data_IF_862257103719
#
_entry.id   IF_862257103719
#
_cell.length_a   1.000
_cell.length_b   1.000
_cell.length_c   1.000
_cell.angle_alpha   90.00
_cell.angle_beta   90.00
_cell.angle_gamma   90.00
#
_symmetry.space_group_name_H-M   'P 1'
#
loop_
_entity.id
_entity.type
_entity.pdbx_description
1 polymer ?
#
# COMPACT_ATOMS: atom_id res chain seq x y z
N UNK A 1 -58.83 -2.26 13.95
CA UNK A 1 -57.15 -1.79 14.10
C UNK A 1 -56.90 -3.13 13.98
N UNK A 2 -56.34 -3.14 12.75
CA UNK A 2 -55.86 -4.45 12.05
C UNK A 2 -54.63 -3.95 12.10
N UNK A 3 -53.71 -5.17 13.33
CA UNK A 3 -52.45 -5.20 13.11
C UNK A 3 -51.44 -5.48 12.27
N UNK A 4 -50.87 -4.44 11.66
CA UNK A 4 -49.55 -4.87 10.53
C UNK A 4 -48.73 -6.22 11.28
N UNK A 5 -47.99 -6.98 10.09
CA UNK A 5 -46.67 -7.57 10.92
C UNK A 5 -45.50 -7.57 10.42
N UNK A 6 -44.80 -6.89 11.15
CA UNK A 6 -43.43 -6.72 11.44
C UNK A 6 -42.76 -7.49 10.82
N UNK A 7 -42.49 -7.57 9.23
CA UNK A 7 -41.42 -8.74 8.86
C UNK A 7 -39.70 -8.17 9.15
N UNK A 8 -39.50 -8.44 9.95
CA UNK A 8 -37.62 -8.41 10.58
C UNK A 8 -37.25 -9.18 9.45
N UNK A 9 -36.11 -8.67 8.81
CA UNK A 9 -35.12 -9.26 7.88
C UNK A 9 -34.75 -10.32 7.37
N UNK A 10 -34.84 -11.44 6.73
CA UNK A 10 -34.50 -13.08 7.58
C UNK A 10 -32.92 -13.16 7.42
N UNK A 11 -32.46 -13.72 8.61
CA UNK A 11 -30.83 -13.99 8.52
C UNK A 11 -30.40 -14.76 7.34
N UNK A 12 -29.62 -13.87 6.57
CA UNK A 12 -29.18 -14.23 5.39
C UNK A 12 -28.36 -16.14 6.00
N UNK A 13 -28.87 -17.17 4.87
CA UNK A 13 -28.21 -18.71 5.11
C UNK A 13 -26.73 -18.40 4.92
N UNK A 14 -26.64 -19.46 6.38
CA UNK A 14 -24.97 -19.40 6.19
C UNK A 14 -24.59 -20.27 5.19
N UNK A 15 -23.69 -20.10 4.17
CA UNK A 15 -23.10 -20.80 3.14
C UNK A 15 -22.25 -21.85 4.14
N UNK A 16 -22.15 -23.40 3.55
CA UNK A 16 -21.33 -24.16 4.45
C UNK A 16 -19.98 -24.17 3.39
N UNK A 17 -18.89 -23.89 3.87
CA UNK A 17 -17.59 -23.43 3.63
C UNK A 17 -16.67 -24.81 3.12
N UNK A 18 -17.32 -25.79 3.84
CA UNK A 18 -16.51 -26.86 3.46
C UNK A 18 -17.19 -27.57 1.91
N UNK A 19 -17.82 -27.29 1.31
CA UNK A 19 -18.35 -27.54 0.20
C UNK A 19 -17.67 -26.58 -1.13
N UNK A 20 -17.10 -25.47 -0.67
CA UNK A 20 -16.45 -24.75 -1.71
C UNK A 20 -15.39 -25.39 -2.11
N UNK A 21 -15.21 -25.39 -3.33
CA UNK A 21 -14.03 -26.20 -4.40
C UNK A 21 -12.56 -26.04 -4.10
N UNK A 22 -12.06 -24.99 -3.20
CA UNK A 22 -10.84 -24.71 -2.30
C UNK A 22 -10.95 -24.83 -1.35
N UNK A 23 -11.54 -25.74 -0.49
CA UNK A 23 -11.76 -26.04 0.86
C UNK A 23 -10.59 -26.67 1.06
N UNK A 24 -10.49 -27.86 0.57
CA UNK A 24 -9.70 -29.17 0.72
C UNK A 24 -8.20 -28.87 0.36
N UNK A 25 -7.96 -28.49 -0.73
CA UNK A 25 -6.54 -27.66 -1.26
C UNK A 25 -6.03 -26.88 -0.26
N UNK A 26 -6.96 -25.41 0.52
CA UNK A 26 -6.13 -24.56 1.37
C UNK A 26 -6.52 -24.90 2.35
N UNK A 27 -6.86 -26.26 2.98
CA UNK A 27 -6.73 -26.90 4.25
C UNK A 27 -5.18 -27.64 4.53
N UNK A 28 -4.70 -28.22 3.66
CA UNK A 28 -3.46 -28.89 2.85
C UNK A 28 -2.38 -27.75 3.10
N UNK A 29 -3.00 -26.61 2.30
CA UNK A 29 -1.53 -25.64 1.82
C UNK A 29 -1.57 -24.93 3.40
N UNK A 30 -2.61 -24.69 3.96
CA UNK A 30 -2.62 -24.07 5.17
C UNK A 30 -1.67 -24.79 6.37
N UNK A 31 -1.86 -26.39 6.55
CA UNK A 31 -1.15 -27.50 6.99
C UNK A 31 0.35 -27.53 6.86
N UNK A 32 0.67 -27.10 5.81
CA UNK A 32 1.88 -27.28 5.57
C UNK A 32 2.89 -25.62 5.55
N UNK A 33 2.05 -24.96 5.66
CA UNK A 33 2.67 -23.15 5.79
C UNK A 33 3.87 -23.39 7.18
N UNK A 34 4.94 -22.61 6.47
CA UNK A 34 6.17 -22.50 7.71
C UNK A 34 5.23 -21.65 9.28
N UNK A 35 5.43 -21.97 10.11
CA UNK A 35 5.39 -21.41 11.71
C UNK A 35 5.21 -19.58 11.57
N UNK A 36 5.82 -19.24 10.60
CA UNK A 36 6.02 -17.39 10.07
C UNK A 36 4.25 -17.24 9.93
N UNK A 37 3.88 -18.19 8.57
CA UNK A 37 2.73 -17.81 8.43
C UNK A 37 1.67 -18.42 8.89
N UNK A 38 1.59 -18.86 10.10
CA UNK A 38 0.67 -19.57 10.70
C UNK A 38 0.25 -18.07 11.65
N UNK A 39 1.23 -17.60 12.37
CA UNK A 39 1.44 -16.49 13.28
C UNK A 39 0.34 -15.59 12.85
N UNK A 40 0.76 -14.86 11.46
CA UNK A 40 0.21 -13.85 10.98
C UNK A 40 -1.06 -14.53 10.34
N UNK A 41 -1.33 -15.62 9.83
CA UNK A 41 -2.57 -16.08 9.56
C UNK A 41 -3.76 -15.98 11.28
N UNK A 42 -3.08 -16.88 12.29
CA UNK A 42 -3.95 -16.30 13.36
C UNK A 42 -4.53 -15.28 13.90
N UNK A 43 -3.24 -14.02 13.11
CA UNK A 43 -3.56 -12.72 13.90
C UNK A 43 -4.56 -12.37 12.92
N UNK A 44 -4.50 -12.22 11.65
CA UNK A 44 -4.97 -11.79 11.23
C UNK A 44 -6.75 -12.60 11.19
N UNK A 45 -6.86 -13.63 11.58
CA UNK A 45 -8.52 -14.27 11.56
C UNK A 45 -9.00 -13.45 13.16
N UNK A 46 -8.09 -13.17 14.01
CA UNK A 46 -8.57 -12.93 15.30
C UNK A 46 -8.78 -11.36 14.91
N UNK A 47 -8.17 -10.37 14.16
CA UNK A 47 -8.60 -9.09 13.83
C UNK A 47 -9.91 -8.87 13.10
N UNK A 48 -10.33 -9.89 12.07
CA UNK A 48 -11.28 -10.10 11.60
C UNK A 48 -12.91 -10.24 12.13
N UNK A 49 -12.30 -10.64 13.46
CA UNK A 49 -13.29 -10.69 13.88
C UNK A 49 -13.68 -9.58 14.41
N UNK A 50 -13.08 -8.22 14.52
CA UNK A 50 -13.89 -6.91 14.76
C UNK A 50 -12.78 -5.85 14.62
N UNK A 51 -12.79 -5.61 13.17
CA UNK A 51 -11.87 -4.59 12.64
C UNK A 51 -11.98 -3.15 13.65
N UNK A 52 -13.01 -2.80 13.43
CA UNK A 52 -13.50 -1.68 14.55
C UNK A 52 -12.52 -1.69 15.38
N UNK A 53 -12.95 -2.44 16.30
CA UNK A 53 -12.34 -2.90 17.85
C UNK A 53 -11.14 -2.89 17.82
N UNK A 54 -10.70 -3.57 17.24
CA UNK A 54 -9.03 -3.56 16.56
C UNK A 54 -8.52 -2.60 16.40
N UNK A 55 -8.60 -1.75 15.59
CA UNK A 55 -8.49 -0.20 15.32
C UNK A 55 -8.58 0.88 16.49
N UNK A 56 -9.51 0.48 16.75
CA UNK A 56 -9.97 1.76 18.58
C UNK A 56 -8.62 1.29 19.72
N UNK A 57 -8.86 -0.11 19.54
CA UNK A 57 -7.14 -0.53 20.76
C UNK A 57 -5.86 0.10 20.13
N UNK A 58 -5.68 0.15 18.31
CA UNK A 58 -4.72 0.49 18.24
C UNK A 58 -4.60 2.16 18.75
N UNK A 59 -5.58 2.93 18.71
CA UNK A 59 -5.04 3.98 18.75
C UNK A 59 -5.54 4.21 20.66
N UNK A 60 -6.14 3.57 21.39
CA UNK A 60 -6.10 3.56 22.52
C UNK A 60 -4.64 3.71 23.13
N UNK A 61 -3.90 2.55 22.11
CA UNK A 61 -2.44 1.61 22.78
C UNK A 61 -1.36 3.30 23.28
N UNK A 62 -1.37 4.01 22.45
CA UNK A 62 -0.69 5.44 22.30
C UNK A 62 0.61 4.81 22.13
N UNK A 63 0.98 3.33 21.53
CA UNK A 63 1.90 3.15 21.04
C UNK A 63 1.97 3.20 19.52
N UNK A 64 0.82 3.28 18.87
CA UNK A 64 0.98 3.00 17.44
C UNK A 64 1.70 4.26 16.45
N UNK A 65 2.56 3.52 15.52
CA UNK A 65 3.34 4.35 14.70
C UNK A 65 2.67 6.03 13.72
N UNK A 66 2.98 6.81 13.64
CA UNK A 66 2.25 7.52 12.75
C UNK A 66 1.98 6.53 11.13
N UNK A 67 0.80 6.91 11.26
CA UNK A 67 -0.01 6.14 9.88
C UNK A 67 -1.55 5.99 9.97
N UNK A 68 -1.91 6.51 8.58
CA UNK A 68 -3.14 7.10 8.16
C UNK A 68 -4.32 6.10 8.86
N UNK A 69 -4.87 6.50 9.48
CA UNK A 69 -5.92 6.00 10.01
C UNK A 69 -7.03 4.79 9.43
N UNK A 70 -7.62 5.34 8.11
CA UNK A 70 -8.20 4.64 6.50
C UNK A 70 -7.23 3.94 6.65
N UNK A 71 -6.48 3.34 6.44
CA UNK A 71 -5.16 2.41 6.05
C UNK A 71 -4.73 1.19 7.13
N UNK A 72 -5.41 1.36 8.09
CA UNK A 72 -4.89 0.35 9.33
C UNK A 72 -6.20 -1.22 8.98
N UNK A 73 -7.05 -0.71 8.79
CA UNK A 73 -7.75 -1.54 8.20
C UNK A 73 -7.46 -3.06 7.23
N UNK A 74 -6.95 -2.19 6.15
CA UNK A 74 -5.58 -3.06 5.48
C UNK A 74 -4.30 -3.59 5.76
N UNK A 75 -3.94 -2.89 6.92
CA UNK A 75 -2.98 -3.24 7.57
C UNK A 75 -3.07 -4.94 8.51
N UNK A 76 -4.43 -4.69 9.03
CA UNK A 76 -5.00 -5.34 10.43
C UNK A 76 -5.28 -7.10 8.99
N UNK A 77 -5.81 -6.64 8.02
CA UNK A 77 -5.89 -8.16 6.93
C UNK A 77 -4.74 -8.97 6.14
N UNK A 78 -3.39 -7.67 6.67
CA UNK A 78 -2.55 -8.19 5.54
C UNK A 78 -2.37 -7.98 4.34
N UNK A 79 -3.37 -6.64 3.81
CA UNK A 79 -3.58 -6.31 2.20
C UNK A 79 -2.72 -5.53 1.59
N UNK A 80 -3.07 -5.19 0.31
CA UNK A 80 -1.83 -4.31 -0.72
C UNK A 80 -2.47 -2.69 -0.10
N UNK A 81 -1.54 -1.65 0.25
CA UNK A 81 -1.44 -0.73 0.87
C UNK A 81 -0.71 -0.03 -0.14
N UNK A 82 -1.23 1.05 -1.08
CA UNK A 82 -0.88 2.14 -1.98
C UNK A 82 -0.03 2.82 -1.26
N UNK A 83 1.75 2.84 -1.70
CA UNK A 83 2.31 4.15 -0.99
C UNK A 83 2.27 5.24 -1.07
N UNK A 84 1.73 5.72 -2.35
CA UNK A 84 1.31 6.89 -2.66
C UNK A 84 0.58 7.53 -1.29
N UNK A 85 -0.74 7.28 -0.89
CA UNK A 85 -1.19 7.30 -0.27
C UNK A 85 -0.83 7.72 1.38
N UNK A 86 0.53 6.94 1.90
CA UNK A 86 0.69 7.16 2.76
C UNK A 86 1.99 8.12 3.09
N UNK A 87 2.47 8.10 1.73
CA UNK A 87 3.24 9.64 1.44
C UNK A 87 3.07 10.38 1.72
N UNK A 88 1.59 10.83 1.23
CA UNK A 88 0.88 11.97 1.04
C UNK A 88 0.65 12.70 2.66
N UNK A 89 -0.12 11.45 3.26
CA UNK A 89 0.11 11.75 5.07
C UNK A 89 1.47 11.86 5.73
N UNK A 90 2.39 11.04 5.68
CA UNK A 90 3.58 11.43 6.15
C UNK A 90 4.46 12.43 6.11
N UNK A 91 4.56 13.18 4.92
CA UNK A 91 4.71 14.77 4.21
C UNK A 91 3.69 15.56 4.99
N UNK A 92 2.71 15.37 5.04
CA UNK A 92 2.16 16.46 5.74
C UNK A 92 1.96 17.13 7.01
N UNK A 93 2.07 15.94 7.91
CA UNK A 93 2.52 15.76 8.86
C UNK A 93 3.77 16.53 9.53
N UNK A 94 4.68 16.17 8.85
CA UNK A 94 6.15 16.74 9.07
C UNK A 94 6.10 18.44 8.33
N UNK A 95 5.04 18.38 7.17
CA UNK A 95 4.58 20.13 6.88
C UNK A 95 4.07 20.88 8.15
N UNK A 96 3.53 20.61 9.16
CA UNK A 96 2.58 21.22 10.22
C UNK A 96 3.63 21.71 10.73
N UNK A 97 4.93 20.95 11.01
CA UNK A 97 5.63 21.83 11.95
C UNK A 97 6.29 22.94 11.62
N UNK A 98 6.57 22.41 10.47
CA UNK A 98 7.38 23.95 9.65
C UNK A 98 6.58 25.40 9.65
N UNK A 99 5.52 25.25 9.51
CA UNK A 99 4.44 26.38 9.44
C UNK A 99 4.38 26.82 10.74
N UNK A 100 4.50 26.60 11.79
CA UNK A 100 3.89 27.28 13.25
C UNK A 100 4.65 28.22 13.07
N UNK A 101 5.80 28.68 12.44
CA UNK A 101 6.34 30.31 12.52
C UNK A 101 5.46 31.34 11.82
N UNK A 102 4.12 30.98 11.00
CA UNK A 102 3.36 32.46 10.45
C UNK A 102 2.06 31.75 10.35
N UNK A 103 1.20 31.43 11.02
CA UNK A 103 -0.26 31.57 10.94
C UNK A 103 -0.99 32.03 11.86
N UNK A 104 -1.60 33.09 10.60
CA UNK A 104 -2.25 34.26 10.84
C UNK A 104 -3.80 33.81 11.36
N UNK A 105 -4.32 33.74 12.76
CA UNK A 105 -5.57 33.01 12.94
C UNK A 105 -6.81 33.06 12.18
N UNK A 106 -6.79 34.20 11.10
CA UNK A 106 -7.90 33.76 10.11
C UNK A 106 -7.96 33.16 8.71
N UNK A 107 -6.91 32.71 8.91
CA UNK A 107 -6.87 31.53 8.06
C UNK A 107 -7.18 29.91 8.18
N UNK A 108 -6.94 30.27 9.63
CA UNK A 108 -7.66 28.95 9.91
C UNK A 108 -8.98 28.86 10.27
N UNK A 109 -9.94 29.96 10.49
CA UNK A 109 -11.09 29.95 10.06
C UNK A 109 -11.76 29.83 9.00
N UNK A 110 -11.40 29.97 7.86
CA UNK A 110 -11.80 29.88 6.05
C UNK A 110 -11.47 28.81 5.88
N UNK A 111 -10.41 28.27 6.12
CA UNK A 111 -10.54 26.84 5.93
C UNK A 111 -11.25 25.82 6.30
N UNK A 112 -12.15 25.97 7.51
CA UNK A 112 -12.96 25.22 8.56
C UNK A 112 -14.31 25.61 7.37
N UNK A 113 -14.32 26.12 6.45
CA UNK A 113 -15.84 26.81 6.12
C UNK A 113 -15.72 26.62 4.31
N UNK A 114 -14.54 25.98 3.98
CA UNK A 114 -14.22 25.02 2.33
C UNK A 114 -14.40 23.92 2.80
N UNK A 115 -15.31 23.49 1.22
CA UNK A 115 -15.77 21.95 0.80
C UNK A 115 -13.94 21.72 0.34
N UNK A 116 -13.17 20.98 1.26
CA UNK A 116 -11.64 20.87 1.14
C UNK A 116 -11.50 20.29 -0.24
N UNK A 117 -10.73 21.23 -0.57
CA UNK A 117 -10.02 19.77 -2.53
C UNK A 117 -9.46 18.87 -1.73
N UNK A 118 -9.69 17.60 -2.52
CA UNK A 118 -8.83 16.49 -1.93
C UNK A 118 -7.33 17.27 -2.44
N UNK A 119 -6.69 16.42 -0.77
CA UNK A 119 -5.35 16.88 -0.97
C UNK A 119 -4.42 16.26 -2.30
N UNK A 120 -3.64 16.67 -3.20
CA UNK A 120 -3.24 15.85 -4.04
C UNK A 120 -2.26 14.86 -3.81
N UNK A 121 -2.60 14.15 -4.14
CA UNK A 121 -1.21 12.57 -3.49
C UNK A 121 0.12 13.05 -4.20
N UNK A 122 1.10 12.43 -2.87
CA UNK A 122 2.42 12.63 -3.61
C UNK A 122 2.42 11.45 -4.44
N UNK A 123 3.31 11.34 -5.33
CA UNK A 123 3.60 10.69 -6.33
C UNK A 123 5.36 10.28 -6.06
N UNK A 124 5.33 8.96 -5.66
CA UNK A 124 6.77 8.12 -5.55
C UNK A 124 7.12 8.19 -6.61
N UNK A 125 8.48 8.21 -6.88
CA UNK A 125 9.31 8.98 -8.06
C UNK A 125 10.74 8.52 -8.25
N UNK A 126 11.66 8.29 -6.84
CA UNK A 126 12.33 7.78 -6.60
C UNK A 126 12.90 7.26 -5.32
N UNK A 127 13.92 6.39 -4.73
CA UNK A 127 14.48 5.67 -3.70
C UNK A 127 14.05 6.70 -2.55
N UNK A 128 14.20 7.91 -2.43
CA UNK A 128 13.58 8.57 -1.52
C UNK A 128 12.29 9.07 -0.89
N UNK A 129 11.69 9.27 -1.85
CA UNK A 129 9.75 9.31 -1.61
C UNK A 129 9.51 8.09 -1.27
N UNK A 130 9.80 6.59 -1.89
CA UNK A 130 9.72 5.37 -1.76
C UNK A 130 9.85 5.11 -0.33
N UNK A 131 11.34 5.38 0.08
CA UNK A 131 11.66 4.82 1.35
C UNK A 131 10.68 5.09 2.70
N UNK A 132 10.57 6.36 2.19
CA UNK A 132 9.82 7.42 3.13
C UNK A 132 8.67 6.81 3.25
N UNK A 133 7.75 6.48 2.47
CA UNK A 133 6.63 5.85 2.57
C UNK A 133 6.67 4.32 3.03
N UNK A 134 7.38 2.88 2.37
CA UNK A 134 7.82 2.24 3.09
C UNK A 134 8.13 1.89 4.21
N UNK A 135 9.11 2.39 4.93
CA UNK A 135 9.14 2.88 6.09
C UNK A 135 8.15 3.07 7.40
N UNK A 136 7.14 4.48 6.97
CA UNK A 136 5.98 4.05 7.52
C UNK A 136 5.01 2.92 7.53
N UNK A 137 5.47 2.09 6.40
CA UNK A 137 4.36 1.14 5.92
C UNK A 137 4.64 -0.21 6.77
N UNK A 138 6.09 -0.80 6.46
CA UNK A 138 6.50 -1.28 7.52
C UNK A 138 6.78 -1.37 9.19
N UNK A 139 6.58 -0.05 9.73
CA UNK A 139 6.57 0.03 11.24
C UNK A 139 4.98 -0.46 11.46
N UNK A 140 3.70 0.14 10.90
CA UNK A 140 2.92 -0.31 11.05
C UNK A 140 2.63 -1.93 11.10
N UNK A 141 3.34 -2.57 9.84
CA UNK A 141 2.58 -3.92 9.50
C UNK A 141 3.53 -4.57 10.74
N UNK A 142 4.78 -4.28 10.94
CA UNK A 142 5.70 -4.79 12.50
C UNK A 142 4.79 -4.63 13.60
N UNK A 143 4.30 -3.29 14.04
CA UNK A 143 3.69 -3.33 14.81
C UNK A 143 1.88 -3.69 14.87
N UNK A 144 1.49 -4.23 13.87
CA UNK A 144 -0.17 -4.98 14.37
C UNK A 144 0.68 -6.61 14.05
N UNK A 145 1.72 -6.87 13.30
CA UNK A 145 2.30 -8.35 13.01
C UNK A 145 3.72 -8.47 14.43
N UNK A 146 3.60 -9.57 15.62
CA UNK A 146 4.95 -9.36 15.66
C UNK A 146 5.63 -10.40 15.60
N UNK A 147 7.12 -9.84 14.89
CA UNK A 147 7.64 -11.28 14.42
C UNK A 147 8.36 -10.89 12.93
N UNK A 148 7.77 -10.17 12.44
CA UNK A 148 7.30 -9.29 10.89
C UNK A 148 8.33 -8.33 10.59
N UNK A 149 9.56 -7.91 11.25
CA UNK A 149 10.42 -7.17 11.16
C UNK A 149 10.94 -7.52 10.34
N UNK A 150 11.80 -8.46 10.54
CA UNK A 150 13.84 -9.26 9.76
C UNK A 150 12.57 -9.43 8.29
N UNK A 151 11.92 -9.72 8.00
CA UNK A 151 11.43 -10.16 6.42
C UNK A 151 10.87 -8.02 6.02
N UNK A 152 10.61 -7.49 6.54
CA UNK A 152 10.12 -6.22 6.22
C UNK A 152 11.38 -5.59 5.72
N UNK A 153 12.65 -5.61 6.93
CA UNK A 153 13.94 -5.38 6.37
C UNK A 153 14.62 -5.67 5.17
N UNK A 154 14.47 -7.16 5.15
CA UNK A 154 15.08 -7.86 3.81
C UNK A 154 14.76 -7.30 2.90
N UNK A 155 13.27 -6.91 2.85
CA UNK A 155 12.54 -6.38 1.72
C UNK A 155 13.00 -5.08 1.40
N UNK A 156 13.41 -3.95 2.07
CA UNK A 156 13.67 -2.80 2.16
C UNK A 156 15.14 -3.04 1.60
N UNK A 157 15.95 -4.07 1.91
CA UNK A 157 17.60 -4.15 1.83
C UNK A 157 16.95 -4.54 -0.15
N UNK A 158 16.28 -5.28 -0.20
CA UNK A 158 16.35 -5.75 -2.16
C UNK A 158 16.15 -4.86 -2.38
N UNK A 159 14.86 -4.23 -2.43
CA UNK A 159 14.58 -2.69 -3.17
C UNK A 159 15.49 -1.67 -3.07
N UNK A 160 15.90 -1.49 -1.82
CA UNK A 160 17.09 -0.26 -1.78
C UNK A 160 18.41 -0.76 -2.77
N UNK A 161 18.86 -2.11 -2.92
CA UNK A 161 20.04 -2.21 -3.76
C UNK A 161 19.69 -2.35 -5.30
N UNK A 162 18.44 -2.75 -5.78
CA UNK A 162 17.42 -2.09 -6.78
C UNK A 162 17.72 -1.16 -7.23
N UNK A 163 17.38 0.05 -6.89
CA UNK A 163 17.50 1.54 -6.72
C UNK A 163 19.02 2.17 -6.90
N UNK A 164 19.92 1.35 -6.17
CA UNK A 164 21.40 1.67 -6.53
C UNK A 164 22.00 0.81 -7.62
N UNK A 165 21.14 0.45 -8.04
CA UNK A 165 21.91 -1.08 -9.25
C UNK A 165 21.24 -0.19 -10.35
N UNK A 166 20.36 0.76 -10.44
CA UNK A 166 19.77 1.16 -11.38
C UNK A 166 19.55 2.66 -12.03
N UNK A 167 19.83 3.22 -12.98
CA UNK A 167 20.25 4.51 -13.33
C UNK A 167 18.55 5.43 -12.93
N UNK A 168 18.57 6.58 -12.47
CA UNK A 168 17.35 7.74 -12.04
C UNK A 168 16.20 7.22 -13.06
N UNK A 169 16.96 7.21 -14.65
CA UNK A 169 15.41 7.04 -15.81
C UNK A 169 14.62 5.94 -15.45
N UNK A 170 15.30 4.27 -14.74
CA UNK A 170 14.92 3.12 -14.43
C UNK A 170 14.25 3.23 -13.43
N UNK A 171 14.04 4.44 -12.29
CA UNK A 171 13.39 4.01 -11.11
C UNK A 171 11.60 4.30 -11.07
N UNK A 172 11.49 4.24 -12.17
CA UNK A 172 10.17 4.12 -12.64
C UNK A 172 9.60 2.48 -12.82
N UNK A 173 10.50 1.65 -13.10
CA UNK A 173 10.18 0.51 -13.80
C UNK A 173 10.72 -0.35 -11.95
N UNK A 174 11.48 0.05 -11.39
CA UNK A 174 11.73 -0.66 -10.12
C UNK A 174 10.68 -0.21 -8.76
N UNK A 175 10.12 0.88 -9.10
CA UNK A 175 8.91 1.39 -8.46
C UNK A 175 7.62 0.46 -8.89
N UNK A 176 7.20 0.09 -10.11
CA UNK A 176 6.47 -0.65 -10.89
C UNK A 176 6.45 -1.74 -10.34
N UNK A 177 8.06 -3.02 -10.07
CA UNK A 177 8.19 -3.64 -9.30
C UNK A 177 7.99 -4.05 -7.98
N UNK A 178 8.31 -3.33 -7.63
CA UNK A 178 7.94 -3.15 -5.97
C UNK A 178 6.52 -3.11 -6.16
N UNK A 179 5.93 -2.30 -6.49
CA UNK A 179 4.01 -2.51 -6.36
C UNK A 179 3.68 -3.76 -7.05
N UNK A 180 4.18 -4.64 -7.89
CA UNK A 180 3.53 -6.07 -8.15
C UNK A 180 4.02 -6.72 -7.14
N UNK A 181 4.84 -6.61 -6.50
CA UNK A 181 5.69 -7.71 -5.66
C UNK A 181 4.38 -7.46 -4.21
N UNK A 182 4.19 -6.23 -3.79
CA UNK A 182 3.59 -6.24 -3.00
C UNK A 182 1.90 -6.47 -3.01
N UNK A 183 1.60 -6.03 -3.87
CA UNK A 183 0.07 -6.68 -4.48
C UNK A 183 -0.30 -8.06 -4.38
N UNK A 184 1.01 -8.95 -5.22
CA UNK A 184 0.91 -10.16 -5.18
C UNK A 184 1.02 -10.76 -3.39
N UNK A 185 2.04 -10.13 -2.94
CA UNK A 185 2.06 -10.55 -1.40
C UNK A 185 0.63 -10.14 -0.81
N UNK A 186 -0.18 -9.30 -0.83
CA UNK A 186 -1.42 -8.65 -0.12
C UNK A 186 -2.12 -9.73 -0.84
N UNK A 187 -2.44 -10.43 -2.29
CA UNK A 187 -3.71 -10.92 -2.32
C UNK A 187 -3.52 -12.86 -2.03
N UNK A 188 -1.84 -12.94 -1.82
CA UNK A 188 -1.61 -14.37 -1.15
C UNK A 188 -1.02 -14.32 0.25
N UNK A 189 -1.52 -15.47 0.72
CA UNK A 189 -1.27 -15.96 2.29
C UNK A 189 -0.22 -16.85 2.73
N UNK A 190 0.40 -16.98 1.60
CA UNK A 190 1.58 -18.05 1.65
C UNK A 190 3.11 -17.66 0.64
N UNK A 191 3.09 -16.21 1.00
CA UNK A 191 4.30 -15.51 0.14
C UNK A 191 4.56 -14.13 1.11
N UNK A 192 5.70 -14.15 1.57
CA UNK A 192 6.13 -13.19 2.50
C UNK A 192 7.41 -12.50 1.87
N UNK A 193 7.33 -11.22 2.50
CA UNK A 193 8.43 -10.15 1.81
C UNK A 193 10.10 -10.65 1.89
N UNK A 194 10.42 -11.65 2.55
CA UNK A 194 11.65 -12.14 2.58
C UNK A 194 11.87 -13.35 1.45
N UNK A 195 10.76 -13.52 0.83
CA UNK A 195 10.75 -14.88 -0.01
C UNK A 195 11.08 -14.39 -1.35
N UNK A 196 12.09 -13.84 -1.67
CA UNK A 196 12.49 -12.53 -2.76
C UNK A 196 12.54 -14.00 -4.16
N UNK A 197 13.28 -14.69 -3.84
CA UNK A 197 13.32 -16.06 -4.90
C UNK A 197 12.02 -16.97 -5.19
N UNK A 198 10.68 -16.59 -4.77
CA UNK A 198 10.05 -17.35 -5.07
C UNK A 198 9.56 -16.88 -6.41
N UNK A 199 9.22 -17.97 -7.44
CA UNK A 199 9.00 -17.82 -8.86
C UNK A 199 8.51 -16.72 -9.14
N UNK A 200 7.16 -16.48 -8.78
CA UNK A 200 6.76 -15.45 -8.87
C UNK A 200 6.60 -13.68 -8.82
N UNK A 201 7.83 -13.82 -7.76
CA UNK A 201 8.74 -12.50 -7.80
C UNK A 201 9.58 -12.51 -8.60
N UNK A 202 10.35 -13.40 -9.02
CA UNK A 202 11.18 -13.89 -9.53
C UNK A 202 10.88 -13.56 -11.45
N UNK A 203 9.72 -14.18 -11.82
CA UNK A 203 8.79 -13.24 -12.76
C UNK A 203 8.99 -12.17 -13.33
N UNK A 204 8.40 -11.23 -11.82
CA UNK A 204 8.26 -10.07 -12.35
C UNK A 204 9.77 -9.28 -12.27
N UNK A 205 10.93 -9.97 -12.07
CA UNK A 205 11.93 -8.94 -12.32
C UNK A 205 12.07 -8.91 -13.93
N UNK A 206 11.99 -10.39 -14.44
CA UNK A 206 11.72 -10.01 -16.02
C UNK A 206 10.61 -9.55 -16.56
N UNK A 207 9.44 -9.13 -15.72
CA UNK A 207 8.54 -8.11 -16.24
C UNK A 207 8.58 -6.68 -16.50
N UNK A 208 9.57 -6.35 -15.14
CA UNK A 208 9.57 -4.91 -15.08
C UNK A 208 11.11 -4.76 -15.43
N UNK A 209 12.17 -5.05 -15.25
CA UNK A 209 12.85 -4.81 -14.93
C UNK A 209 14.25 -5.35 -15.88
N UNK A 210 14.07 -5.91 -16.97
CA UNK A 210 14.39 -6.48 -18.37
C UNK A 210 14.06 -5.46 -19.25
N UNK A 211 15.12 -5.16 -20.19
CA UNK A 211 14.78 -4.37 -20.95
C UNK A 211 13.52 -5.08 -22.40
N UNK A 212 13.59 -6.23 -22.15
CA UNK A 212 12.96 -7.48 -22.82
C UNK A 212 11.06 -7.65 -22.52
N UNK A 213 11.12 -6.79 -20.76
CA UNK A 213 9.98 -7.18 -20.05
C UNK A 213 8.95 -6.34 -20.65
N UNK A 214 7.44 -6.86 -20.57
CA UNK A 214 5.99 -6.36 -21.43
C UNK A 214 5.91 -4.63 -20.31
N UNK A 215 6.51 -4.84 -19.60
CA UNK A 215 6.64 -3.51 -18.46
C UNK A 215 7.53 -3.00 -18.72
N UNK A 216 8.40 -2.72 -18.86
CA UNK A 216 9.69 -2.33 -19.07
C UNK A 216 9.63 -0.69 -20.02
N UNK A 217 9.93 0.66 -19.17
CA UNK A 217 9.77 1.65 -19.65
C UNK A 217 11.04 1.85 -19.65
N UNK A 218 11.46 3.14 -20.09
CA UNK A 218 12.44 4.28 -20.37
C UNK A 218 11.72 5.44 -19.83
N UNK A 219 12.26 5.85 -18.61
CA UNK A 219 11.50 7.07 -18.32
C UNK A 219 12.69 8.27 -18.71
N UNK A 220 12.09 8.69 -20.35
CA UNK A 220 12.65 10.09 -20.82
C UNK A 220 12.27 11.08 -20.25
N UNK A 221 13.64 11.78 -19.07
CA UNK A 221 13.31 12.98 -18.71
C UNK A 221 13.17 13.94 -19.63
N UNK A 222 11.64 14.26 -19.81
CA UNK A 222 11.01 15.13 -20.62
C UNK A 222 12.26 16.32 -21.03
N UNK A 223 13.19 16.42 -21.70
CA UNK A 223 14.25 17.51 -22.51
C UNK A 223 13.56 17.42 -24.11
N UNK A 224 12.36 17.69 -24.31
CA UNK A 224 12.34 18.54 -25.72
C UNK A 224 11.02 18.91 -26.28
N UNK A 225 10.57 19.86 -25.61
CA UNK A 225 9.35 20.45 -26.36
C UNK A 225 10.05 21.62 -27.51
N UNK A 226 11.01 21.60 -28.63
CA UNK A 226 10.83 22.15 -29.68
C UNK A 226 9.85 22.73 -30.06
N UNK A 227 9.48 23.49 -29.96
CA UNK A 227 8.35 24.52 -30.99
C UNK A 227 8.85 24.89 -32.16
N UNK A 228 8.89 24.00 -33.37
CA UNK A 228 9.24 24.66 -34.52
C UNK A 228 8.05 24.35 -34.91
N UNK A 229 6.85 25.63 -35.14
CA UNK A 229 6.41 26.00 -36.03
C UNK A 229 6.97 26.49 -37.40
N UNK A 230 6.84 26.08 -38.34
CA UNK A 230 6.67 26.23 -39.90
C UNK A 230 6.30 27.94 -40.14
N UNK A 231 6.32 28.76 -40.05
CA UNK A 231 5.96 30.05 -40.85
C UNK A 231 5.69 29.96 -42.44
N UNK A 232 4.35 29.71 -42.78
CA UNK A 232 3.79 29.51 -43.90
C UNK A 232 3.85 30.98 -44.05
N UNK A 233 4.45 31.37 -45.41
CA UNK A 233 4.63 32.38 -46.36
C UNK A 233 3.48 32.42 -47.41
N UNK A 234 2.52 33.65 -47.08
CA UNK A 234 1.28 33.80 -47.75
C UNK A 234 1.78 34.88 -48.58
N UNK A 235 1.71 34.71 -50.07
CA UNK A 235 1.03 35.62 -51.35
C UNK A 235 0.99 36.87 -51.09
N UNK A 236 1.21 38.20 -51.06
CA UNK A 236 0.52 39.24 -51.73
C UNK A 236 1.87 40.61 -52.26
#
# INVERSE_FOLDING_TARGET
SEGEPSTRPAKRAKQDSAKFNWSAEAFIKWSVLPEKHRKINEAIENYKLDLDTAVDSIEQSGLNPPFPKKLWKPVLRDEYIELTEVLTMVTAYHNTDTSRMVSNPFAETLESTTLAKPTPLKAIIDQVTWRRAWQATSKAVAFAFAGRKEELDRYEDHMQHLFDDYCPPFHQNVIQYDRAIRQLIGSRRDILFDNIEHADIARFRTVYLLPTGMHFSLSESSSAQSSSRPRNRAKE
#
